data_IF_661623800207
#
_entry.id   IF_661623800207
#
_cell.length_a   1.000
_cell.length_b   1.000
_cell.length_c   1.000
_cell.angle_alpha   90.00
_cell.angle_beta   90.00
_cell.angle_gamma   90.00
#
_symmetry.space_group_name_H-M   'P 1'
#
loop_
_entity.id
_entity.type
_entity.pdbx_description
1 polymer ?
#
# COMPACT_ATOMS: atom_id res chain seq x y z
N UNK A 1 -5.95 16.89 -68.42
CA UNK A 1 -6.04 16.10 -67.81
C UNK A 1 -4.86 16.55 -66.51
N UNK A 2 -5.51 16.56 -65.40
CA UNK A 2 -4.65 17.45 -64.47
C UNK A 2 -4.69 16.64 -63.34
N UNK A 3 -3.83 15.51 -62.77
CA UNK A 3 -3.49 14.66 -61.77
C UNK A 3 -2.89 15.31 -60.55
N UNK A 4 -4.06 15.40 -59.57
CA UNK A 4 -4.16 15.64 -58.15
C UNK A 4 -2.96 14.62 -57.44
N UNK A 5 -1.59 14.65 -57.04
CA UNK A 5 -1.29 13.75 -55.81
C UNK A 5 -2.07 14.10 -55.02
N UNK A 6 -2.57 12.82 -53.63
CA UNK A 6 -2.90 13.17 -52.69
C UNK A 6 -1.64 12.75 -51.68
N UNK A 7 -0.79 13.41 -51.63
CA UNK A 7 0.30 13.19 -50.19
C UNK A 7 -0.55 12.63 -49.32
N UNK A 8 -0.43 11.48 -48.16
CA UNK A 8 -0.45 10.79 -47.09
C UNK A 8 0.08 11.51 -46.41
N UNK A 9 0.31 12.22 -45.25
CA UNK A 9 1.15 12.26 -44.11
C UNK A 9 1.16 11.38 -43.00
N UNK A 10 1.63 10.60 -43.12
CA UNK A 10 1.69 9.26 -42.13
C UNK A 10 2.29 9.79 -40.38
N UNK A 11 1.17 9.93 -40.07
CA UNK A 11 2.16 10.51 -38.48
C UNK A 11 2.14 9.79 -37.37
N UNK A 12 3.26 9.33 -37.52
CA UNK A 12 4.17 8.08 -36.56
C UNK A 12 3.95 8.65 -35.25
N UNK A 13 2.96 8.18 -34.44
CA UNK A 13 2.43 8.07 -33.11
C UNK A 13 3.86 7.19 -32.60
N UNK A 14 4.63 7.68 -31.83
CA UNK A 14 5.77 6.96 -31.19
C UNK A 14 5.21 6.54 -29.72
N UNK A 15 4.64 5.10 -29.54
CA UNK A 15 4.59 5.16 -28.29
C UNK A 15 5.60 4.90 -27.29
N UNK A 16 5.88 6.09 -26.47
CA UNK A 16 7.02 5.86 -25.40
C UNK A 16 6.64 4.83 -24.59
N UNK A 17 7.65 4.02 -24.90
CA UNK A 17 7.80 2.77 -24.34
C UNK A 17 8.23 3.18 -22.87
N UNK A 18 7.16 2.88 -21.71
CA UNK A 18 6.97 3.00 -20.73
C UNK A 18 7.92 2.50 -19.73
N UNK A 19 9.23 3.84 -19.39
CA UNK A 19 10.50 2.78 -18.82
C UNK A 19 10.02 1.87 -17.69
N UNK A 20 10.86 0.87 -17.54
CA UNK A 20 10.77 -0.43 -16.62
C UNK A 20 10.79 0.56 -15.35
N UNK A 21 10.31 -0.03 -14.12
CA UNK A 21 10.70 1.18 -12.94
C UNK A 21 12.12 0.70 -12.20
N UNK A 22 12.94 1.51 -11.70
CA UNK A 22 14.01 0.65 -11.18
C UNK A 22 13.88 0.34 -10.27
N UNK A 23 14.61 -0.91 -9.57
CA UNK A 23 14.12 -1.63 -8.35
C UNK A 23 15.28 -1.61 -7.87
N UNK A 24 14.96 -1.80 -6.23
CA UNK A 24 16.43 -1.76 -5.34
C UNK A 24 16.30 -2.70 -4.00
N UNK A 25 17.07 -3.27 -3.89
CA UNK A 25 16.89 -3.91 -3.05
C UNK A 25 16.88 -2.96 -1.38
N UNK A 26 15.94 -3.74 -0.72
CA UNK A 26 15.95 -3.17 0.81
C UNK A 26 17.54 -3.74 1.68
N UNK A 27 17.97 -4.51 1.51
CA UNK A 27 18.61 -4.82 1.94
C UNK A 27 20.33 -5.22 0.66
N UNK A 28 20.93 -4.70 0.38
CA UNK A 28 21.76 -5.04 -0.68
C UNK A 28 23.02 -5.92 0.06
N UNK A 29 23.34 -6.23 1.22
CA UNK A 29 23.75 -7.12 1.66
C UNK A 29 23.37 -8.22 2.51
N UNK A 30 21.88 -8.60 2.40
CA UNK A 30 21.23 -9.36 2.78
C UNK A 30 19.90 -9.10 3.84
N UNK A 31 18.74 -9.69 3.49
CA UNK A 31 17.85 -9.27 4.48
C UNK A 31 17.91 -9.66 6.11
N UNK A 32 17.71 -9.10 7.69
CA UNK A 32 17.77 -9.45 8.50
C UNK A 32 16.87 -10.89 8.51
N UNK A 33 17.66 -12.37 8.86
CA UNK A 33 16.85 -13.36 9.02
C UNK A 33 16.64 -14.16 7.85
N UNK A 34 17.38 -13.53 6.51
CA UNK A 34 17.31 -14.09 5.35
C UNK A 34 18.27 -16.21 5.49
N UNK A 35 16.77 -16.83 5.01
CA UNK A 35 17.37 -17.62 5.32
C UNK A 35 18.24 -18.46 3.59
N UNK A 36 18.39 -17.31 2.83
CA UNK A 36 18.67 -18.52 1.08
C UNK A 36 19.03 -16.38 0.45
N UNK A 37 19.21 -17.25 -0.88
CA UNK A 37 19.55 -15.63 -1.74
C UNK A 37 18.92 -16.24 -2.91
N UNK A 38 17.86 -16.53 -3.22
CA UNK A 38 16.56 -16.52 -4.16
C UNK A 38 15.79 -15.34 -3.74
N UNK A 39 15.29 -14.99 -4.74
CA UNK A 39 14.40 -13.88 -5.25
C UNK A 39 13.67 -13.52 -3.93
N UNK A 40 12.24 -14.60 -3.72
CA UNK A 40 11.95 -14.56 -2.51
C UNK A 40 12.38 -14.55 -1.41
N UNK A 41 13.78 -14.13 -1.18
CA UNK A 41 14.74 -13.80 -0.02
C UNK A 41 15.17 -12.54 -0.09
N UNK A 42 15.12 -12.17 -1.55
CA UNK A 42 15.38 -10.66 -1.62
C UNK A 42 14.36 -9.84 -1.49
N UNK A 43 13.86 -9.09 -0.29
CA UNK A 43 12.81 -7.58 -0.49
C UNK A 43 13.07 -6.58 -1.25
N UNK A 44 12.71 -5.85 -1.74
CA UNK A 44 13.35 -4.97 -2.37
C UNK A 44 11.52 -3.77 -2.91
N UNK A 45 12.34 -2.66 -3.29
CA UNK A 45 11.17 -1.57 -3.48
C UNK A 45 11.30 -1.29 -5.10
N UNK A 46 10.30 -1.45 -5.99
CA UNK A 46 10.04 -0.76 -7.39
C UNK A 46 9.78 0.62 -7.38
N UNK A 47 10.50 1.82 -7.65
CA UNK A 47 10.61 3.23 -7.78
C UNK A 47 9.75 3.64 -9.24
N UNK A 48 8.72 4.09 -8.62
CA UNK A 48 7.74 4.55 -9.75
C UNK A 48 7.59 6.74 -9.48
N UNK A 49 8.34 7.37 -10.37
CA UNK A 49 8.07 8.64 -10.54
C UNK A 49 7.58 9.36 -11.34
N UNK A 50 6.55 10.61 -10.95
CA UNK A 50 5.58 11.33 -11.26
C UNK A 50 6.40 12.01 -12.41
N UNK A 51 5.91 12.34 -13.69
CA UNK A 51 6.51 13.37 -14.70
C UNK A 51 7.13 14.67 -14.25
N UNK A 52 8.37 15.38 -14.08
CA UNK A 52 8.68 16.63 -13.05
C UNK A 52 7.79 17.28 -13.50
N UNK A 53 6.71 17.73 -14.23
CA UNK A 53 5.85 19.23 -15.00
C UNK A 53 4.94 18.63 -13.36
N UNK A 54 4.43 17.80 -13.08
CA UNK A 54 3.29 17.60 -12.07
C UNK A 54 3.99 17.06 -10.72
N UNK A 55 5.24 16.46 -10.72
CA UNK A 55 5.83 16.14 -9.34
C UNK A 55 5.39 16.91 -8.45
N UNK A 56 4.85 16.71 -6.78
CA UNK A 56 4.64 16.94 -5.88
C UNK A 56 5.67 16.25 -4.58
N UNK A 57 6.10 16.75 -4.01
CA UNK A 57 6.49 16.59 -2.51
C UNK A 57 6.21 15.42 -1.49
N UNK A 58 5.32 14.66 -2.07
CA UNK A 58 4.61 13.40 -1.65
C UNK A 58 4.88 11.88 -1.92
N UNK A 59 5.24 11.21 -1.43
CA UNK A 59 5.21 10.04 -1.55
C UNK A 59 4.37 8.83 -0.51
N UNK A 60 4.48 7.70 -1.63
CA UNK A 60 3.77 6.77 -0.53
C UNK A 60 4.56 5.17 -0.99
N UNK A 61 4.68 4.21 -0.13
CA UNK A 61 5.30 3.07 0.06
C UNK A 61 3.69 2.43 -0.06
N UNK A 62 4.04 1.20 -1.02
CA UNK A 62 2.79 0.51 -1.47
C UNK A 62 3.11 -1.02 -0.83
N UNK A 63 2.09 -1.35 -0.48
CA UNK A 63 1.87 -2.91 0.29
C UNK A 63 0.92 -3.66 -0.79
N UNK A 64 0.98 -4.05 -1.67
CA UNK A 64 0.37 -5.30 -2.23
C UNK A 64 0.08 -6.29 -1.27
N UNK A 65 -1.62 -7.07 -1.40
CA UNK A 65 -2.46 -7.93 -0.32
C UNK A 65 -1.38 -9.26 -1.56
N UNK A 66 -2.25 -10.46 -0.62
CA UNK A 66 -2.05 -11.48 -1.28
C UNK A 66 -1.83 -12.48 -0.16
N UNK A 67 -2.31 -12.22 1.31
CA UNK A 67 -2.92 -13.36 2.32
C UNK A 67 -1.42 -13.37 2.73
N UNK A 68 -0.35 -12.84 2.88
CA UNK A 68 0.92 -12.42 3.14
C UNK A 68 1.75 -14.34 2.73
N UNK A 69 0.38 -14.43 1.65
CA UNK A 69 1.63 -15.79 1.17
C UNK A 69 1.66 -15.79 -0.93
N UNK A 70 1.52 -14.58 -0.79
CA UNK A 70 1.58 -13.98 -2.26
C UNK A 70 1.56 -12.43 -2.06
N UNK A 71 1.82 -12.11 -3.34
CA UNK A 71 1.89 -10.35 -3.45
C UNK A 71 0.77 -10.05 -5.01
N UNK A 72 0.14 -9.33 -4.97
CA UNK A 72 -0.63 -8.91 -6.34
C UNK A 72 0.17 -7.71 -6.50
N UNK A 73 1.17 -7.90 -7.13
CA UNK A 73 2.25 -6.84 -7.83
C UNK A 73 1.25 -5.67 -9.23
N UNK A 74 0.37 -6.36 -10.03
CA UNK A 74 0.05 -5.53 -10.97
C UNK A 74 -1.31 -5.30 -10.36
N UNK A 75 -2.11 -5.36 -9.76
CA UNK A 75 -3.41 -4.60 -9.53
C UNK A 75 -3.95 -3.76 -8.37
N UNK A 76 -2.51 -4.10 -7.49
CA UNK A 76 -2.58 -3.45 -6.05
C UNK A 76 -0.88 -3.09 -5.76
N UNK A 77 -0.33 -3.00 -6.87
CA UNK A 77 0.81 -2.64 -6.89
C UNK A 77 1.31 -1.33 -7.99
N UNK A 78 1.48 -2.22 -9.39
CA UNK A 78 1.86 -1.52 -10.68
C UNK A 78 0.95 -0.48 -11.05
N UNK A 79 -0.63 -1.00 -10.97
CA UNK A 79 -1.83 0.23 -11.12
C UNK A 79 -1.99 0.82 -9.89
N UNK A 80 -1.89 0.73 -8.94
CA UNK A 80 -1.57 1.90 -8.33
C UNK A 80 -0.62 3.23 -8.37
N UNK A 81 0.23 2.57 -8.32
CA UNK A 81 1.70 3.55 -8.60
C UNK A 81 1.64 4.48 -10.08
N UNK A 82 0.93 3.90 -10.60
CA UNK A 82 0.71 4.32 -11.94
C UNK A 82 -0.30 5.73 -11.69
N UNK A 83 -1.37 5.36 -10.92
CA UNK A 83 -2.61 6.20 -10.50
C UNK A 83 -1.71 7.48 -9.60
N UNK A 84 -0.96 6.78 -8.59
CA UNK A 84 -0.29 7.26 -7.87
C UNK A 84 0.80 8.90 -8.43
N UNK A 85 1.51 8.33 -9.49
CA UNK A 85 2.09 9.40 -10.64
C UNK A 85 1.44 10.20 -10.97
N UNK A 86 -0.06 9.88 -11.85
CA UNK A 86 -1.34 10.69 -12.47
C UNK A 86 -1.45 11.96 -11.63
N UNK A 87 -1.28 11.70 -10.41
CA UNK A 87 -1.38 12.90 -9.09
C UNK A 87 -0.15 13.38 -8.90
N UNK A 88 1.11 13.26 -9.79
CA UNK A 88 2.15 13.51 -9.20
C UNK A 88 2.59 13.60 -7.86
N UNK A 89 2.54 12.11 -7.37
CA UNK A 89 2.78 11.70 -5.80
C UNK A 89 3.55 10.42 -6.14
N UNK A 90 4.70 10.05 -6.12
CA UNK A 90 6.12 9.09 -6.03
C UNK A 90 5.31 7.65 -5.63
N UNK A 91 5.79 6.87 -5.98
CA UNK A 91 5.45 5.45 -5.12
C UNK A 91 6.31 4.59 -5.34
N UNK A 92 6.65 3.88 -4.27
CA UNK A 92 7.06 3.06 -3.44
C UNK A 92 6.91 1.52 -3.76
N UNK A 93 6.60 0.65 -4.60
CA UNK A 93 5.86 -0.98 -4.84
C UNK A 93 6.83 -1.90 -3.70
N UNK A 94 6.73 -1.90 -2.69
CA UNK A 94 6.94 -2.92 -1.43
C UNK A 94 7.22 -4.38 -2.14
N UNK A 95 7.67 -4.89 -2.35
CA UNK A 95 7.90 -6.40 -2.54
C UNK A 95 8.72 -7.07 -1.20
N UNK A 96 7.49 -7.33 0.02
CA UNK A 96 8.02 -7.67 1.60
C UNK A 96 8.07 -9.27 0.95
N UNK A 97 8.89 -10.08 2.19
CA UNK A 97 9.06 -11.32 2.56
C UNK A 97 7.36 -11.68 3.09
N UNK A 98 7.64 -13.25 2.50
CA UNK A 98 6.24 -14.13 2.73
C UNK A 98 6.50 -15.26 3.46
N UNK A 99 5.24 -15.70 3.82
CA UNK A 99 4.95 -16.97 4.51
C UNK A 99 4.92 -18.40 3.20
N UNK A 100 5.26 -19.58 3.80
CA UNK A 100 5.55 -19.88 5.16
C UNK A 100 6.97 -20.03 5.78
N UNK A 101 7.51 -19.51 4.28
CA UNK A 101 9.34 -19.54 4.41
C UNK A 101 9.50 -18.22 5.59
N UNK A 102 8.87 -17.11 5.59
CA UNK A 102 8.87 -16.18 6.85
C UNK A 102 7.69 -16.31 7.10
N UNK A 103 8.13 -15.07 8.76
CA UNK A 103 7.23 -14.88 9.57
C UNK A 103 7.34 -13.73 10.10
N UNK A 104 6.61 -13.05 11.29
CA UNK A 104 6.67 -12.37 12.07
C UNK A 104 7.63 -12.29 12.36
N UNK A 105 8.94 -11.37 12.56
CA UNK A 105 9.03 -9.76 12.34
C UNK A 105 9.66 -9.79 10.50
N UNK A 106 9.72 -10.66 9.94
CA UNK A 106 10.63 -10.13 8.97
C UNK A 106 9.37 -9.01 7.58
N UNK A 107 8.66 -9.02 7.48
CA UNK A 107 7.35 -8.33 6.45
C UNK A 107 7.06 -7.22 7.17
N UNK A 108 7.35 -7.16 8.89
CA UNK A 108 7.16 -5.33 9.20
C UNK A 108 8.64 -4.90 9.52
N UNK A 109 9.65 -5.79 9.46
CA UNK A 109 11.07 -4.79 9.14
C UNK A 109 11.03 -4.32 7.87
N UNK A 110 10.65 -5.27 6.64
CA UNK A 110 10.20 -5.02 4.92
C UNK A 110 9.80 -3.54 4.73
N UNK A 111 8.78 -3.66 5.50
CA UNK A 111 7.98 -2.29 5.88
C UNK A 111 8.36 -0.86 6.07
N UNK A 112 8.94 -0.99 7.40
CA UNK A 112 9.96 -0.37 7.83
C UNK A 112 11.28 0.30 7.18
N UNK A 113 11.72 -0.76 6.69
CA UNK A 113 13.43 -0.68 5.89
C UNK A 113 12.86 0.07 4.62
N UNK A 114 11.78 -0.01 3.97
CA UNK A 114 11.43 0.70 2.75
C UNK A 114 10.69 2.12 3.17
N UNK A 115 10.01 2.62 4.39
CA UNK A 115 9.62 3.97 4.92
C UNK A 115 11.14 4.13 4.88
N UNK A 116 11.78 4.07 5.98
CA UNK A 116 13.38 4.44 6.15
C UNK A 116 14.35 4.86 5.08
N UNK A 117 14.08 3.97 3.90
CA UNK A 117 14.97 4.05 2.88
C UNK A 117 14.45 5.46 1.99
N UNK A 118 13.37 5.71 2.34
CA UNK A 118 12.51 6.79 1.46
C UNK A 118 12.67 8.05 1.76
N UNK A 119 12.37 7.83 3.23
CA UNK A 119 12.84 8.83 4.16
C UNK A 119 14.04 9.55 4.35
N UNK A 120 15.48 8.97 4.47
CA UNK A 120 16.97 9.12 4.69
C UNK A 120 16.97 9.77 2.89
N UNK A 121 16.52 9.22 2.00
CA UNK A 121 16.82 9.53 0.38
C UNK A 121 15.77 10.66 -0.36
N UNK A 122 15.01 11.06 0.70
CA UNK A 122 13.69 12.07 0.35
C UNK A 122 14.28 13.01 -0.65
N UNK A 123 15.22 13.71 -0.07
CA UNK A 123 16.16 14.99 -1.53
C UNK A 123 16.41 14.53 -2.57
N UNK A 124 16.96 13.32 -2.57
CA UNK A 124 17.45 12.33 -4.50
C UNK A 124 16.07 12.24 -4.77
N UNK A 125 14.64 12.16 -4.41
CA UNK A 125 13.25 11.78 -5.10
C UNK A 125 12.53 13.07 -5.00
N UNK A 126 12.82 14.04 -4.34
CA UNK A 126 12.25 15.53 -4.49
C UNK A 126 11.37 15.70 -3.37
N UNK A 127 11.07 14.54 -2.70
CA UNK A 127 10.20 14.28 -1.46
C UNK A 127 10.45 15.26 -0.26
N UNK A 128 9.10 15.87 0.23
CA UNK A 128 9.33 15.99 1.56
C UNK A 128 9.74 15.17 2.85
N UNK A 129 10.57 15.02 3.85
CA UNK A 129 10.69 13.62 4.73
C UNK A 129 9.58 13.22 5.74
N UNK A 130 8.36 14.11 5.44
CA UNK A 130 7.36 14.61 6.40
C UNK A 130 6.40 14.19 5.62
N UNK A 131 6.35 14.03 4.35
CA UNK A 131 5.30 13.03 3.35
C UNK A 131 5.50 11.97 3.17
N UNK A 132 5.50 11.50 3.61
CA UNK A 132 6.09 9.94 3.47
C UNK A 132 5.11 8.89 3.76
N UNK A 133 3.51 8.43 2.91
CA UNK A 133 2.46 7.98 3.60
C UNK A 133 2.95 5.85 3.05
N UNK A 134 2.27 5.19 3.70
CA UNK A 134 1.90 4.09 3.46
C UNK A 134 0.45 3.33 3.26
N UNK A 135 0.59 3.00 1.95
CA UNK A 135 -0.89 2.36 1.52
C UNK A 135 -0.83 1.09 1.31
N UNK A 136 -1.73 0.15 2.05
CA UNK A 136 -1.62 -1.08 2.02
C UNK A 136 -3.52 -1.73 1.59
N UNK A 137 -3.33 -3.12 1.03
CA UNK A 137 -4.68 -3.76 0.23
C UNK A 137 -4.34 -5.25 1.34
N UNK A 138 -5.84 -5.84 2.07
CA UNK A 138 -5.78 -6.83 2.28
C UNK A 138 -4.82 -7.06 3.32
N UNK A 139 -4.32 -8.30 2.78
CA UNK A 139 -3.05 -8.78 3.82
C UNK A 139 -2.03 -7.32 3.95
N UNK A 140 -1.71 -6.73 2.92
CA UNK A 140 -0.39 -5.44 2.85
C UNK A 140 -1.51 -4.42 3.35
N UNK A 141 -2.65 -4.66 3.42
CA UNK A 141 -2.85 -3.71 4.81
C UNK A 141 -3.07 -4.12 5.77
N UNK A 142 -3.05 -4.63 6.49
CA UNK A 142 -2.64 -5.50 7.84
C UNK A 142 -1.17 -5.06 7.75
N UNK A 143 -0.09 -5.53 7.30
CA UNK A 143 1.44 -4.72 7.22
C UNK A 143 1.20 -3.02 7.22
N UNK A 144 0.50 -2.88 6.85
CA UNK A 144 0.43 -0.94 6.96
C UNK A 144 -0.14 -0.32 7.95
N UNK A 145 -1.12 -1.33 8.44
CA UNK A 145 -2.12 -0.37 9.82
C UNK A 145 -0.95 -1.29 10.57
N UNK A 146 0.10 -2.23 10.95
CA UNK A 146 1.50 -2.54 11.69
C UNK A 146 2.08 -1.61 11.75
N UNK A 147 2.41 -1.63 10.34
CA UNK A 147 3.76 -0.07 10.49
C UNK A 147 2.99 1.23 10.79
N UNK A 148 1.82 1.69 11.02
CA UNK A 148 0.50 2.56 11.26
C UNK A 148 0.92 3.04 12.78
N UNK A 149 0.88 2.01 13.68
CA UNK A 149 1.16 1.26 15.04
C UNK A 149 2.16 0.77 15.81
N UNK A 150 3.01 -0.01 15.10
CA UNK A 150 4.64 -0.62 15.34
C UNK A 150 5.29 0.58 15.12
N UNK A 151 5.77 1.66 15.49
CA UNK A 151 6.44 2.35 14.66
C UNK A 151 7.57 3.14 15.59
N UNK A 152 9.07 3.26 15.08
CA UNK A 152 9.64 4.68 15.98
C UNK A 152 9.65 5.68 15.01
N UNK A 153 10.15 6.83 15.76
CA UNK A 153 10.26 7.89 14.97
C UNK A 153 10.64 7.83 13.25
N UNK A 154 11.81 7.06 13.21
CA UNK A 154 12.34 7.06 11.57
C UNK A 154 11.51 6.19 11.43
N UNK A 155 10.69 5.19 11.11
CA UNK A 155 10.12 4.83 10.45
C UNK A 155 8.23 4.82 10.20
N UNK A 156 8.27 5.95 11.24
CA UNK A 156 7.01 6.35 11.30
C UNK A 156 6.26 7.01 9.97
N UNK A 157 5.09 6.37 8.97
CA UNK A 157 4.38 6.95 8.23
C UNK A 157 3.72 8.05 8.92
N UNK A 158 4.16 9.20 7.65
CA UNK A 158 3.23 10.72 7.60
C UNK A 158 1.49 10.85 7.54
N UNK A 159 0.92 9.07 6.98
CA UNK A 159 -0.27 8.69 6.61
C UNK A 159 -0.45 7.98 6.21
N UNK A 160 -1.66 7.20 6.48
CA UNK A 160 -1.51 5.94 5.43
C UNK A 160 -2.81 5.50 4.94
N UNK A 161 -2.78 4.56 4.42
CA UNK A 161 -4.49 3.88 3.27
C UNK A 161 -4.84 2.77 3.20
N UNK A 162 -5.62 2.06 3.56
CA UNK A 162 -6.08 1.05 4.34
C UNK A 162 -7.28 0.35 2.87
N UNK A 163 -6.71 -0.44 2.19
CA UNK A 163 -8.18 -0.80 1.14
C UNK A 163 -8.45 -2.33 1.56
N UNK A 164 -9.48 -2.74 2.05
CA UNK A 164 -10.00 -3.84 2.30
C UNK A 164 -9.05 -4.06 3.46
N UNK A 165 -8.70 -3.34 4.47
CA UNK A 165 -7.29 -4.57 4.81
C UNK A 165 -7.80 -5.67 5.95
N UNK A 166 -7.21 -6.80 5.95
CA UNK A 166 -6.93 -7.38 7.10
C UNK A 166 -6.82 -6.29 8.41
N UNK A 167 -7.37 -6.66 9.73
CA UNK A 167 -7.07 -5.73 10.93
C UNK A 167 -6.86 -6.57 11.97
N UNK A 168 -7.93 -7.57 12.21
CA UNK A 168 -7.97 -7.84 13.90
C UNK A 168 -7.30 -9.50 13.52
N UNK A 169 -6.58 -10.23 14.28
CA UNK A 169 -6.84 -11.56 14.40
C UNK A 169 -7.50 -12.52 15.91
N UNK A 170 -8.38 -11.82 16.59
CA UNK A 170 -8.78 -11.89 17.54
C UNK A 170 -10.02 -12.13 17.11
N UNK A 171 -10.58 -11.69 16.32
CA UNK A 171 -12.28 -11.62 15.80
C UNK A 171 -12.51 -12.70 15.52
N UNK A 172 -14.24 -13.07 15.47
CA UNK A 172 -14.72 -14.78 14.83
C UNK A 172 -14.89 -14.14 12.65
N UNK A 173 -14.07 -12.78 12.15
CA UNK A 173 -14.34 -12.61 11.21
C UNK A 173 -12.71 -12.04 10.72
N UNK A 174 -11.98 -13.04 11.53
CA UNK A 174 -10.44 -13.00 11.18
C UNK A 174 -10.35 -13.55 9.68
N UNK A 175 -9.39 -12.78 8.87
CA UNK A 175 -8.54 -13.77 7.88
C UNK A 175 -7.86 -14.79 8.27
N UNK A 176 -8.43 -16.24 8.55
CA UNK A 176 -7.50 -17.05 8.83
C UNK A 176 -6.21 -17.41 7.89
N UNK A 177 -6.20 -17.22 6.73
CA UNK A 177 -5.01 -17.43 5.81
C UNK A 177 -4.10 -16.14 6.49
N UNK A 178 -4.11 -15.33 6.09
CA UNK A 178 -2.82 -14.08 6.46
C UNK A 178 -3.13 -14.63 8.18
N UNK A 179 -3.28 -14.46 8.95
CA UNK A 179 -3.44 -14.75 10.29
C UNK A 179 -1.97 -16.09 10.15
N UNK A 180 -2.17 -17.64 9.50
CA UNK A 180 -1.81 -18.16 9.20
C UNK A 180 -0.10 -18.27 9.00
N UNK A 181 -0.18 -17.53 7.48
CA UNK A 181 0.98 -17.13 6.90
C UNK A 181 2.18 -16.23 7.49
N UNK A 182 1.18 -15.43 8.51
CA UNK A 182 1.86 -14.48 8.99
C UNK A 182 2.68 -14.82 10.88
N UNK A 183 1.98 -15.61 11.30
CA UNK A 183 2.11 -16.31 12.48
C UNK A 183 2.72 -18.10 12.30
N UNK A 184 1.91 -18.58 11.78
CA UNK A 184 2.08 -20.10 11.91
C UNK A 184 0.49 -21.07 12.34
N UNK A 185 0.52 -22.02 12.68
CA UNK A 185 -0.13 -22.51 12.89
C UNK A 185 -0.94 -22.68 14.44
N UNK A 186 0.26 -22.40 15.39
CA UNK A 186 -0.20 -22.50 16.55
C UNK A 186 0.32 -20.96 17.52
N UNK A 187 -0.21 -19.65 17.17
CA UNK A 187 0.69 -18.46 17.51
C UNK A 187 0.49 -18.50 18.90
N UNK A 188 1.68 -17.64 19.41
CA UNK A 188 1.63 -16.85 21.09
C UNK A 188 -0.05 -15.96 20.75
N UNK A 189 -0.90 -16.42 21.40
CA UNK A 189 -2.08 -15.38 22.06
C UNK A 189 -1.51 -14.10 22.22
N UNK A 190 -0.36 -13.70 22.78
CA UNK A 190 -0.02 -12.31 23.26
C UNK A 190 0.61 -11.56 21.66
N UNK A 191 1.35 -12.39 20.84
CA UNK A 191 1.57 -12.14 19.32
C UNK A 191 0.12 -11.78 18.61
N UNK A 192 -0.84 -12.54 18.62
CA UNK A 192 -1.86 -12.75 18.09
C UNK A 192 -2.63 -11.30 18.71
N UNK A 193 -3.08 -10.97 19.91
CA UNK A 193 -3.28 -9.68 20.30
C UNK A 193 -2.50 -7.97 19.65
N UNK A 194 -1.32 -8.59 19.96
CA UNK A 194 0.04 -7.55 19.51
C UNK A 194 -0.56 -7.37 18.39
N UNK A 195 -0.85 -7.87 17.45
CA UNK A 195 -1.08 -7.95 15.68
C UNK A 195 -2.67 -7.61 15.02
N UNK A 196 -3.19 -7.55 16.59
CA UNK A 196 -4.74 -7.25 16.00
C UNK A 196 -4.43 -5.48 16.22
N UNK A 197 -4.33 -4.89 15.14
CA UNK A 197 -3.91 -3.44 15.06
C UNK A 197 -4.59 -2.42 14.73
N UNK A 198 -6.11 -2.83 15.73
CA UNK A 198 -7.09 -1.65 16.18
C UNK A 198 -6.66 -1.93 17.53
N UNK A 199 -6.15 -2.75 18.39
CA UNK A 199 -5.40 -3.16 19.80
C UNK A 199 -4.89 -1.74 20.30
N UNK A 200 -3.76 -1.60 19.31
CA UNK A 200 -2.14 -0.85 19.00
C UNK A 200 -2.61 0.58 18.54
N UNK A 201 -3.71 1.21 18.41
CA UNK A 201 -3.80 2.63 18.12
C UNK A 201 -3.99 3.40 19.32
N UNK A 202 -3.03 4.42 18.84
CA UNK A 202 -2.48 5.51 19.42
C UNK A 202 -2.74 6.89 19.14
N UNK A 203 -3.05 7.78 20.37
CA UNK A 203 -3.19 9.30 19.34
C UNK A 203 -1.84 9.80 19.00
N UNK A 204 -0.65 9.02 18.25
CA UNK A 204 0.41 9.55 17.29
C UNK A 204 0.37 8.19 16.52
N UNK A 205 -0.76 7.20 16.54
CA UNK A 205 -0.88 6.83 14.78
C UNK A 205 -1.44 7.62 13.63
N UNK A 206 -0.95 7.47 12.35
CA UNK A 206 -1.05 8.59 11.39
C UNK A 206 -2.73 8.64 11.47
N UNK A 207 -2.65 10.28 10.50
CA UNK A 207 -4.36 10.54 9.77
C UNK A 207 -4.46 8.90 8.51
N UNK A 208 -5.39 8.49 9.08
CA UNK A 208 -5.99 7.46 7.76
C UNK A 208 -7.28 7.33 7.00
N UNK A 209 -6.79 6.79 5.72
CA UNK A 209 -8.16 6.41 5.28
C UNK A 209 -8.48 5.18 4.68
N UNK A 210 -9.76 4.65 4.96
CA UNK A 210 -9.96 3.54 4.79
C UNK A 210 -11.52 3.38 3.42
N UNK A 211 -10.59 2.13 3.07
CA UNK A 211 -12.16 1.59 1.82
C UNK A 211 -12.16 -0.06 1.97
N UNK A 212 -13.53 0.04 1.90
CA UNK A 212 -13.87 -1.65 1.75
C UNK A 212 -15.16 -1.79 1.14
N UNK A 213 -15.74 -2.63 0.94
CA UNK A 213 -16.92 -2.74 0.03
C UNK A 213 -18.17 -3.61 1.50
N UNK A 214 -19.06 -4.04 1.15
CA UNK A 214 -20.17 -5.15 2.35
C UNK A 214 -20.48 -6.50 1.52
N UNK A 215 -19.90 -6.64 0.53
CA UNK A 215 -20.22 -7.80 -0.24
C UNK A 215 -18.57 -8.90 -0.37
N UNK A 216 -17.36 -8.11 0.80
CA UNK A 216 -16.28 -8.44 0.66
C UNK A 216 -16.12 -9.45 1.99
N UNK A 217 -16.25 -11.21 1.22
CA UNK A 217 -16.51 -12.31 1.91
C UNK A 217 -15.68 -12.70 2.21
N UNK A 218 -14.12 -12.03 1.43
CA UNK A 218 -12.89 -12.81 2.05
C UNK A 218 -11.85 -11.89 3.22
N UNK A 219 -12.47 -10.56 3.50
CA UNK A 219 -11.67 -10.22 4.34
C UNK A 219 -13.19 -9.14 5.00
N UNK A 220 -14.14 -8.84 6.00
CA UNK A 220 -15.59 -8.52 6.06
C UNK A 220 -15.20 -7.28 6.36
N UNK A 221 -15.89 -6.52 6.15
CA UNK A 221 -15.80 -4.67 6.26
C UNK A 221 -15.59 -4.14 8.03
N UNK A 222 -15.84 -5.55 9.00
CA UNK A 222 -15.61 -4.75 9.82
C UNK A 222 -14.52 -4.59 10.92
N UNK A 223 -13.66 -5.27 9.81
CA UNK A 223 -11.45 -5.21 10.12
C UNK A 223 -12.04 -3.78 9.94
N UNK A 224 -12.50 -3.00 8.90
CA UNK A 224 -12.10 -1.75 8.53
C UNK A 224 -12.89 -0.54 9.63
N UNK A 225 -14.14 -1.40 9.87
CA UNK A 225 -14.98 -0.58 11.36
C UNK A 225 -14.25 -0.79 12.37
N UNK A 226 -13.23 -1.44 12.94
CA UNK A 226 -12.87 -1.93 14.30
C UNK A 226 -11.61 -0.79 14.27
N UNK A 227 -10.82 -1.00 13.07
CA UNK A 227 -9.40 0.25 13.22
C UNK A 227 -10.32 1.48 13.05
N UNK A 228 -11.36 2.60 11.76
CA UNK A 228 -11.99 3.54 12.10
C UNK A 228 -12.11 3.89 13.56
N UNK A 229 -13.14 2.94 14.65
CA UNK A 229 -13.49 3.47 15.71
C UNK A 229 -12.16 3.22 16.86
N UNK A 230 -11.34 2.62 16.73
CA UNK A 230 -9.98 2.68 17.04
C UNK A 230 -9.17 4.34 16.87
N UNK A 231 -9.08 4.31 16.03
CA UNK A 231 -8.60 6.02 15.22
C UNK A 231 -9.55 7.09 16.02
N UNK A 232 -11.07 7.28 16.09
CA UNK A 232 -11.61 7.86 16.49
C UNK A 232 -11.45 8.19 18.23
N UNK A 233 -11.85 6.89 18.83
CA UNK A 233 -11.66 6.44 20.20
C UNK A 233 -9.88 7.48 20.64
N UNK A 234 -9.19 7.18 19.81
CA UNK A 234 -7.95 7.98 20.21
C UNK A 234 -7.34 9.53 19.48
N UNK A 235 -8.59 10.31 19.06
CA UNK A 235 -9.07 11.34 18.67
C UNK A 235 -7.70 11.25 17.29
N UNK A 236 -7.33 9.89 16.34
CA UNK A 236 -7.01 10.54 15.22
C UNK A 236 -7.57 10.80 13.86
N UNK A 237 -7.22 11.80 13.26
CA UNK A 237 -7.87 12.14 11.81
C UNK A 237 -8.50 10.45 11.14
N UNK A 238 -9.74 10.17 10.83
CA UNK A 238 -9.77 9.16 9.79
C UNK A 238 -10.60 9.74 9.16
N UNK A 239 -11.15 8.69 8.06
CA UNK A 239 -11.78 8.78 6.44
C UNK A 239 -12.80 7.37 6.36
N UNK A 240 -13.88 7.14 6.30
CA UNK A 240 -13.90 5.42 5.88
C UNK A 240 -14.89 5.32 5.02
N UNK A 241 -14.80 5.04 4.48
CA UNK A 241 -15.97 4.77 2.88
C UNK A 241 -16.12 2.66 2.89
N UNK A 242 -17.11 2.72 2.57
CA UNK A 242 -17.58 1.59 2.60
C UNK A 242 -18.69 1.35 1.62
N UNK A 243 -18.71 0.90 0.66
CA UNK A 243 -19.73 0.80 -0.13
C UNK A 243 -20.34 -0.65 -0.34
N UNK A 244 -21.70 -0.73 -1.24
CA UNK A 244 -22.46 -1.85 -0.73
C UNK A 244 -22.05 -3.27 -1.57
N UNK A 245 -21.78 -2.91 -2.66
CA UNK A 245 -21.26 -3.80 -3.73
C UNK A 245 -19.44 -4.32 -4.02
N UNK A 246 -19.07 -4.68 -4.22
CA UNK A 246 -18.05 -5.24 -4.26
C UNK A 246 -17.14 -6.45 -3.76
N UNK A 247 -16.37 -7.10 -4.70
CA UNK A 247 -15.83 -8.36 -4.32
C UNK A 247 -14.36 -8.12 -2.89
N UNK A 248 -13.65 -8.89 -2.44
CA UNK A 248 -12.34 -8.86 -2.03
C UNK A 248 -11.15 -8.55 -3.75
N UNK A 249 -10.51 -7.46 -3.10
CA UNK A 249 -9.30 -7.74 -4.15
C UNK A 249 -9.21 -6.60 -5.43
N UNK A 250 -10.23 -5.16 -5.01
CA UNK A 250 -11.04 -5.14 -6.45
C UNK A 250 -9.51 -3.88 -6.48
N UNK A 251 -8.82 -3.27 -5.86
CA UNK A 251 -7.72 -2.55 -6.57
C UNK A 251 -8.35 -1.07 -6.86
N UNK A 252 -7.75 -0.88 -7.73
CA UNK A 252 -8.30 1.05 -8.17
C UNK A 252 -10.23 0.89 -8.11
N UNK A 253 -10.50 -0.68 -8.51
CA UNK A 253 -12.12 -0.77 -8.63
C UNK A 253 -12.68 -0.42 -10.50
N UNK A 254 -11.70 0.19 -11.36
CA UNK A 254 -11.73 0.79 -12.67
C UNK A 254 -12.82 -0.30 -13.24
N UNK A 255 -13.31 -1.31 -12.98
CA UNK A 255 -14.47 -2.00 -14.09
C UNK A 255 -15.80 -2.02 -12.92
N UNK A 256 -15.70 -1.47 -11.51
CA UNK A 256 -16.94 -1.58 -10.76
C UNK A 256 -17.33 -0.06 -10.79
N UNK A 257 -18.47 -0.21 -10.85
CA UNK A 257 -19.23 1.02 -10.86
C UNK A 257 -19.97 1.66 -10.02
N UNK A 258 -19.72 0.99 -8.91
CA UNK A 258 -20.45 0.94 -7.55
C UNK A 258 -18.97 1.62 -6.91
N UNK A 259 -18.09 1.10 -7.12
CA UNK A 259 -16.48 0.46 -5.88
C UNK A 259 -16.17 1.97 -6.58
N UNK A 260 -15.93 1.99 -7.70
CA UNK A 260 -15.30 2.84 -9.11
C UNK A 260 -14.69 4.53 -8.56
N UNK A 261 -15.89 5.05 -8.00
CA UNK A 261 -15.77 6.22 -7.07
C UNK A 261 -14.54 6.53 -5.90
N UNK A 262 -14.35 5.51 -5.45
CA UNK A 262 -13.26 5.45 -4.13
C UNK A 262 -11.82 6.25 -4.17
N UNK A 263 -10.99 5.71 -5.56
CA UNK A 263 -9.92 6.75 -5.80
C UNK A 263 -9.65 7.86 -5.57
N UNK A 264 -11.00 8.87 -6.36
CA UNK A 264 -11.38 10.01 -6.33
C UNK A 264 -11.75 10.46 -4.75
N UNK A 265 -12.07 9.70 -3.81
CA UNK A 265 -12.61 10.21 -2.73
C UNK A 265 -11.33 9.96 -1.68
N UNK A 266 -10.12 9.27 -2.16
CA UNK A 266 -8.81 9.37 -1.85
C UNK A 266 -7.56 10.41 -2.35
N UNK A 267 -8.27 11.01 -3.32
CA UNK A 267 -7.44 11.95 -3.93
C UNK A 267 -8.16 13.31 -3.46
N UNK A 268 -9.68 13.42 -3.05
CA UNK A 268 -10.22 14.69 -2.40
C UNK A 268 -9.68 14.47 -0.48
N UNK A 269 -9.94 13.38 -0.35
CA UNK A 269 -8.85 13.12 1.37
C UNK A 269 -7.13 13.64 1.29
N UNK A 270 -6.41 13.28 0.15
CA UNK A 270 -5.42 14.02 0.25
C UNK A 270 -5.09 15.96 0.07
N UNK A 271 -6.09 16.03 -0.76
CA UNK A 271 -6.42 17.73 -0.83
C UNK A 271 -6.42 18.16 0.19
N UNK A 272 -7.59 17.72 1.28
CA UNK A 272 -7.73 17.77 3.02
C UNK A 272 -6.75 18.02 3.42
N UNK A 273 -5.94 16.87 2.78
CA UNK A 273 -4.88 16.86 3.84
C UNK A 273 -3.24 18.02 3.60
N UNK A 274 -3.56 18.38 2.40
CA UNK A 274 -2.48 19.02 1.70
C UNK A 274 -1.36 18.11 0.87
N UNK A 275 -1.62 17.09 0.96
CA UNK A 275 -0.78 16.38 0.54
C UNK A 275 -0.58 16.12 -1.03
N UNK A 276 -1.82 16.51 -1.39
CA UNK A 276 -1.74 17.11 -3.00
C UNK A 276 -2.87 18.70 -3.59
N UNK A 277 -2.27 19.20 -4.59
CA UNK A 277 -2.51 20.65 -4.62
C UNK A 277 -3.93 20.50 -5.31
#
# INVERSE_FOLDING_TARGET
MTRTLLVLSIVSVSALAQEQPKTELLWPNGAPGAVGEEDKDKPSIAIYMPPKAIAIPTAVVVCPGGGYGALAMDHEGVQIARWLNSLGISAFVLKYRLGPRYRHPAMIDDAHRAIEIVRTRAPEFGIAPNRIGIWGFSAGGHLASTAATHFTAENRPDFAVLAYPVISFTTPFTHQGSKRNLLGDNPDPKLVEDLSTELRVTKDTPPTFLFHTNEDTGVPAENSVLFYLALRKAGVPAELHIYERGRHGLGLAHLDAAGGSWPGRLADWFRTRGLLK
#
